data_IF_918202547893
#
_entry.id   IF_918202547893
#
_cell.length_a   1.000
_cell.length_b   1.000
_cell.length_c   1.000
_cell.angle_alpha   90.00
_cell.angle_beta   90.00
_cell.angle_gamma   90.00
#
_symmetry.space_group_name_H-M   'P 1'
#
loop_
_entity.id
_entity.type
_entity.pdbx_description
1 polymer ?
#
# COMPACT_ATOMS: atom_id res chain seq x y z
N UNK A 1 4.68 -11.84 -2.08
CA UNK A 1 5.41 -10.84 -1.11
C UNK A 1 6.91 -11.34 -0.85
N UNK A 2 8.00 -10.63 -0.55
CA UNK A 2 9.10 -10.62 -0.33
C UNK A 2 9.83 -10.55 0.97
N UNK A 3 8.72 -9.52 1.82
CA UNK A 3 8.87 -9.53 3.38
C UNK A 3 7.35 -9.64 3.81
N UNK A 4 7.18 -10.58 4.59
CA UNK A 4 5.82 -10.60 5.00
C UNK A 4 5.60 -10.07 6.50
N UNK A 5 6.68 -9.76 7.05
CA UNK A 5 6.85 -9.06 8.44
C UNK A 5 6.51 -7.32 8.40
N UNK A 6 5.60 -6.87 8.87
CA UNK A 6 5.62 -5.67 8.72
C UNK A 6 6.78 -4.74 9.72
N UNK A 7 6.81 -5.48 11.21
CA UNK A 7 7.97 -4.82 11.56
C UNK A 7 9.27 -5.19 11.52
N UNK A 8 9.66 -5.75 10.30
CA UNK A 8 11.24 -6.14 9.35
C UNK A 8 12.19 -5.19 9.72
N UNK A 9 11.23 -3.83 9.59
CA UNK A 9 12.57 -2.86 9.22
C UNK A 9 13.04 -1.88 10.44
N UNK A 10 11.94 -2.37 11.43
CA UNK A 10 12.29 -2.19 12.93
C UNK A 10 13.02 -2.94 13.95
N UNK A 11 13.00 -4.20 13.76
CA UNK A 11 12.97 -5.45 14.69
C UNK A 11 13.45 -6.61 13.10
N UNK A 12 14.96 -6.56 13.32
CA UNK A 12 15.08 -7.66 12.03
C UNK A 12 15.28 -9.07 12.24
N UNK A 13 14.87 -9.34 13.70
CA UNK A 13 14.75 -10.70 14.21
C UNK A 13 13.32 -11.41 14.40
N UNK A 14 13.07 -12.30 13.81
CA UNK A 14 11.64 -13.08 13.60
C UNK A 14 11.48 -13.31 15.15
N UNK A 15 12.32 -13.71 15.72
CA UNK A 15 12.12 -14.19 17.40
C UNK A 15 11.22 -13.29 17.97
N UNK A 16 11.80 -11.69 18.26
CA UNK A 16 11.05 -11.37 18.76
C UNK A 16 9.93 -10.31 18.17
N UNK A 17 9.82 -10.40 16.55
CA UNK A 17 8.92 -9.98 16.31
C UNK A 17 7.29 -10.84 16.18
N UNK A 18 7.18 -12.32 16.42
CA UNK A 18 6.53 -13.40 16.97
C UNK A 18 6.42 -12.63 18.25
N UNK A 19 6.92 -12.56 19.08
CA UNK A 19 6.72 -12.44 20.60
C UNK A 19 5.63 -10.77 20.29
N UNK A 20 6.18 -10.33 20.04
CA UNK A 20 5.23 -8.80 19.58
C UNK A 20 4.01 -8.89 18.65
N UNK A 21 4.03 -9.48 17.71
CA UNK A 21 2.57 -10.25 17.62
C UNK A 21 1.79 -10.86 18.08
N UNK A 22 2.26 -11.69 19.71
CA UNK A 22 1.69 -12.53 20.10
C UNK A 22 1.53 -11.86 21.17
N UNK A 23 1.71 -10.55 21.90
CA UNK A 23 1.74 -9.58 22.74
C UNK A 23 0.85 -8.35 22.39
N UNK A 24 0.57 -8.36 20.92
CA UNK A 24 -0.04 -6.86 20.49
C UNK A 24 0.97 -5.81 20.42
N UNK A 25 2.19 -5.93 20.78
CA UNK A 25 3.28 -4.68 20.85
C UNK A 25 3.50 -3.66 19.42
N UNK A 26 2.77 -3.12 19.15
CA UNK A 26 2.86 -2.48 17.62
C UNK A 26 3.02 -0.97 17.97
N UNK A 27 3.48 -0.67 19.44
CA UNK A 27 3.61 0.86 19.35
C UNK A 27 5.09 1.54 18.80
N UNK A 28 6.10 0.69 18.55
CA UNK A 28 7.03 0.65 17.60
C UNK A 28 7.05 1.26 15.91
N UNK A 29 5.75 0.61 15.51
CA UNK A 29 5.25 1.11 13.87
C UNK A 29 4.22 2.38 14.48
N UNK A 30 4.02 2.77 15.79
CA UNK A 30 3.60 4.17 15.51
C UNK A 30 4.62 5.07 15.87
N UNK A 31 5.57 4.76 16.74
CA UNK A 31 6.81 5.84 16.43
C UNK A 31 7.57 6.13 15.05
N UNK A 32 7.62 4.60 14.55
CA UNK A 32 8.33 4.67 12.77
C UNK A 32 7.67 5.71 12.01
N UNK A 33 6.16 5.77 12.47
CA UNK A 33 5.25 6.97 11.32
C UNK A 33 5.72 8.35 11.80
N UNK A 34 5.65 8.75 13.23
CA UNK A 34 5.92 10.10 13.78
C UNK A 34 7.37 10.16 13.14
N UNK A 35 7.88 9.36 13.82
CA UNK A 35 9.73 9.60 13.39
C UNK A 35 9.51 10.36 11.73
N UNK A 36 8.93 9.80 10.55
CA UNK A 36 8.82 10.33 9.07
C UNK A 36 8.18 11.86 9.20
N UNK A 37 7.19 11.71 10.00
CA UNK A 37 6.80 13.06 9.91
C UNK A 37 7.14 14.24 10.55
N UNK A 38 8.30 13.82 11.92
CA UNK A 38 9.31 14.72 12.50
C UNK A 38 9.94 15.13 11.62
N UNK A 39 11.02 14.53 10.68
CA UNK A 39 11.86 14.47 10.10
C UNK A 39 11.35 14.91 8.34
N UNK A 40 10.35 14.52 7.74
CA UNK A 40 10.02 15.19 6.67
C UNK A 40 8.80 15.99 6.28
N UNK A 41 7.95 15.82 7.62
CA UNK A 41 6.67 16.63 7.36
C UNK A 41 5.38 15.65 6.64
N UNK A 42 5.92 14.77 6.80
CA UNK A 42 4.69 13.67 6.34
C UNK A 42 5.41 11.73 6.44
N UNK A 43 4.60 11.29 6.56
CA UNK A 43 4.87 9.55 6.49
C UNK A 43 5.77 9.03 5.32
N UNK A 44 7.01 8.53 5.04
CA UNK A 44 7.96 8.54 4.13
C UNK A 44 7.40 6.89 3.52
N UNK A 45 6.78 6.05 4.14
CA UNK A 45 6.28 4.96 3.75
C UNK A 45 5.27 5.31 2.31
N UNK A 46 5.86 4.80 1.40
CA UNK A 46 4.61 4.99 0.24
C UNK A 46 4.43 3.73 -0.16
N UNK A 47 4.87 2.71 -0.33
CA UNK A 47 4.17 1.63 -0.39
C UNK A 47 4.59 0.04 0.83
N UNK A 48 3.99 -0.85 0.70
CA UNK A 48 3.95 -2.04 1.72
C UNK A 48 3.42 -1.48 3.34
N UNK A 49 2.61 -0.19 3.39
CA UNK A 49 2.24 0.48 3.93
C UNK A 49 1.37 0.03 5.27
N UNK A 50 1.52 -0.43 6.39
CA UNK A 50 0.76 -1.01 7.19
C UNK A 50 -0.48 -0.62 7.75
N UNK A 51 -1.50 -2.03 7.38
CA UNK A 51 -2.15 -2.18 7.91
C UNK A 51 -2.88 -3.09 9.39
N UNK A 52 -3.74 -2.37 9.76
CA UNK A 52 -4.64 -3.04 10.67
C UNK A 52 -5.44 -4.06 10.73
N UNK A 53 -5.09 -5.55 10.36
CA UNK A 53 -6.54 -6.45 10.24
C UNK A 53 -7.54 -7.03 10.90
N UNK A 54 -8.93 -6.82 10.67
CA UNK A 54 -9.53 -7.16 12.01
C UNK A 54 -9.56 -6.91 13.56
N UNK A 55 -9.30 -5.36 13.45
CA UNK A 55 -8.82 -4.64 14.62
C UNK A 55 -7.73 -5.17 15.76
N UNK A 56 -7.21 -5.84 15.04
CA UNK A 56 -6.26 -7.05 16.07
C UNK A 56 -4.51 -6.77 15.38
N UNK A 57 -4.30 -7.87 14.39
CA UNK A 57 -3.05 -8.28 13.66
C UNK A 57 -2.48 -6.47 12.63
N UNK A 58 -1.51 -5.94 13.09
CA UNK A 58 -0.43 -5.63 11.81
C UNK A 58 -0.24 -6.06 10.78
N UNK A 59 -0.36 -5.69 9.95
CA UNK A 59 -0.02 -6.85 8.10
C UNK A 59 0.26 -5.97 7.34
N UNK A 60 1.15 -6.60 6.50
CA UNK A 60 2.10 -6.00 5.65
C UNK A 60 1.18 -6.20 4.16
N UNK A 61 0.94 -5.12 3.61
CA UNK A 61 -0.53 -5.48 2.22
C UNK A 61 0.14 -5.92 1.19
N UNK A 62 1.45 -6.25 1.08
CA UNK A 62 2.40 -6.30 0.12
C UNK A 62 3.03 -5.15 -0.44
N UNK A 63 4.10 -5.16 -1.54
CA UNK A 63 4.45 -3.96 -2.25
C UNK A 63 3.39 -3.10 -3.00
N UNK A 64 2.13 -3.41 -2.75
CA UNK A 64 0.74 -2.25 -3.34
C UNK A 64 1.41 -1.11 -2.90
N UNK A 65 1.40 -0.17 -3.72
CA UNK A 65 1.15 1.39 -3.64
C UNK A 65 0.20 1.69 -2.14
N UNK A 66 0.33 2.46 -1.53
CA UNK A 66 -0.09 3.22 -0.54
C UNK A 66 -1.98 3.51 -1.33
N UNK A 67 -2.08 3.99 -2.21
CA UNK A 67 -3.16 4.32 -3.05
C UNK A 67 -4.19 2.75 -3.29
N UNK A 68 -3.37 1.72 -3.22
CA UNK A 68 -4.54 0.15 -2.98
C UNK A 68 -4.99 -0.14 -2.04
N UNK A 69 -4.41 0.42 -0.41
CA UNK A 69 -4.48 0.01 0.66
C UNK A 69 -6.41 0.20 0.85
N UNK A 70 -6.96 1.11 0.17
CA UNK A 70 -8.22 1.61 0.63
C UNK A 70 -9.04 0.63 0.01
N UNK A 71 -8.68 -0.42 -0.59
CA UNK A 71 -9.68 -0.99 -1.79
C UNK A 71 -9.21 -2.29 -1.30
N UNK A 72 -8.44 -2.86 0.02
CA UNK A 72 -8.38 -4.04 0.79
C UNK A 72 -10.16 -3.72 1.81
N UNK A 73 -10.23 -2.63 2.11
CA UNK A 73 -11.07 -2.39 3.24
C UNK A 73 -12.71 -2.99 2.94
N UNK A 74 -13.23 -3.74 3.55
CA UNK A 74 -13.95 -4.63 3.34
C UNK A 74 -14.78 -5.18 2.11
N UNK A 75 -13.66 -6.01 1.11
CA UNK A 75 -13.51 -6.34 0.23
C UNK A 75 -14.59 -7.64 0.19
N UNK A 76 -14.93 -7.44 -1.02
CA UNK A 76 -16.02 -9.13 -1.51
C UNK A 76 -15.18 -9.90 -1.27
N UNK A 77 -13.91 -9.98 -2.14
CA UNK A 77 -12.84 -11.13 -2.71
C UNK A 77 -12.11 -10.95 -1.23
N UNK A 78 -11.40 -12.91 -1.39
CA UNK A 78 -10.80 -13.58 -0.87
C UNK A 78 -9.15 -12.85 -1.12
N UNK A 79 -8.88 -12.39 0.36
CA UNK A 79 -7.09 -11.75 -0.45
C UNK A 79 -6.12 -12.65 0.48
N UNK A 80 -5.46 -13.37 -0.44
CA UNK A 80 -4.15 -14.69 0.20
C UNK A 80 -2.87 -13.93 -0.20
N UNK A 81 -2.10 -13.63 0.83
CA UNK A 81 -0.97 -13.50 0.87
C UNK A 81 0.49 -14.67 1.44
N UNK A 82 0.91 -14.92 -0.41
CA UNK A 82 2.39 -16.00 0.20
C UNK A 82 3.89 -15.36 0.19
N UNK A 83 4.39 -15.49 1.28
CA UNK A 83 6.11 -15.24 1.35
C UNK A 83 6.31 -16.78 1.20
N UNK A 84 7.00 -17.04 -0.40
CA UNK A 84 7.94 -18.31 -0.16
C UNK A 84 9.29 -18.62 0.34
N UNK A 85 10.06 -18.09 0.14
CA UNK A 85 11.39 -17.51 0.93
C UNK A 85 11.10 -17.66 2.16
N UNK A 86 10.51 -17.23 3.04
CA UNK A 86 9.93 -16.19 4.23
C UNK A 86 9.14 -17.30 5.18
N UNK A 87 8.52 -18.47 4.57
CA UNK A 87 7.48 -19.74 4.80
C UNK A 87 6.71 -19.02 5.40
N UNK A 88 5.85 -18.22 5.24
CA UNK A 88 4.51 -17.51 5.43
C UNK A 88 3.46 -17.33 4.58
N UNK A 89 2.39 -17.82 5.01
CA UNK A 89 0.81 -17.50 4.22
C UNK A 89 0.16 -16.76 5.44
N UNK A 90 -0.61 -15.80 4.79
CA UNK A 90 -1.79 -15.26 5.73
C UNK A 90 -3.03 -14.77 4.76
N UNK A 91 -4.05 -14.31 5.31
CA UNK A 91 -5.05 -14.39 4.64
C UNK A 91 -6.14 -13.07 5.04
N UNK A 92 -6.66 -12.20 4.05
CA UNK A 92 -7.65 -11.49 4.68
C UNK A 92 -9.40 -11.97 4.16
N UNK A 93 -9.87 -12.26 5.16
CA UNK A 93 -11.27 -13.09 4.69
C UNK A 93 -12.19 -11.91 3.86
N UNK A 94 -13.15 -12.42 3.14
CA UNK A 94 -14.05 -11.15 2.44
C UNK A 94 -15.17 -10.54 3.82
N UNK A 95 -14.98 -9.24 3.63
CA UNK A 95 -15.72 -8.12 4.33
C UNK A 95 -15.16 -8.20 6.05
N UNK A 96 -13.29 -8.15 5.82
CA UNK A 96 -12.96 -7.66 6.95
C UNK A 96 -12.53 -6.01 6.79
N UNK A 97 -12.43 -5.66 7.99
CA UNK A 97 -12.02 -4.60 8.01
C UNK A 97 -10.40 -4.72 8.39
N UNK A 98 -10.16 -3.52 7.39
CA UNK A 98 -8.59 -3.33 6.91
C UNK A 98 -8.47 -1.91 6.96
N UNK A 99 -7.76 -1.24 7.73
CA UNK A 99 -7.50 -0.02 8.31
C UNK A 99 -6.16 0.38 7.90
N UNK A 100 -5.37 1.61 7.46
CA UNK A 100 -4.05 2.10 7.22
C UNK A 100 -3.75 2.69 8.67
N UNK A 101 -2.42 2.35 8.94
CA UNK A 101 -1.92 3.14 10.39
C UNK A 101 -1.77 4.37 9.96
N UNK A 102 -2.40 5.22 10.60
CA UNK A 102 -2.29 6.91 10.26
C UNK A 102 -2.37 7.39 12.39
N UNK A 103 -2.26 8.61 12.34
CA UNK A 103 -3.06 9.03 13.48
C UNK A 103 -3.59 10.67 13.23
N UNK A 104 -4.66 10.97 14.24
CA UNK A 104 -5.63 11.96 13.76
C UNK A 104 -5.30 13.35 13.46
N UNK A 105 -4.07 13.46 13.74
CA UNK A 105 -3.37 14.89 13.30
C UNK A 105 -2.71 15.02 12.09
N UNK A 106 -2.60 13.47 11.73
CA UNK A 106 -1.95 13.57 10.18
C UNK A 106 -2.58 12.04 9.39
N UNK A 107 -3.94 12.28 8.94
CA UNK A 107 -4.55 11.19 8.55
C UNK A 107 -4.07 10.39 7.35
N UNK A 108 -4.49 9.13 6.64
CA UNK A 108 -4.03 8.40 5.64
C UNK A 108 -4.39 9.24 4.54
N UNK A 109 -3.04 9.25 3.47
CA UNK A 109 -2.91 10.26 2.37
C UNK A 109 -2.52 9.20 1.30
N UNK A 110 -3.34 9.18 -0.03
CA UNK A 110 -3.28 8.95 -1.43
C UNK A 110 -1.88 8.81 -2.21
N UNK A 111 -1.16 8.75 -3.10
CA UNK A 111 -1.28 9.42 -4.22
C UNK A 111 -1.86 9.58 -5.12
N UNK A 112 -1.89 10.76 -5.74
CA UNK A 112 -2.04 12.18 -6.42
C UNK A 112 -1.27 12.35 -7.72
N UNK A 113 -1.82 12.90 -8.78
CA UNK A 113 -0.91 13.39 -10.07
C UNK A 113 -1.68 14.91 -10.43
N UNK A 114 -1.47 15.92 -11.33
CA UNK A 114 -1.81 16.59 -11.61
C UNK A 114 -2.54 16.37 -13.24
N UNK A 115 -1.71 15.16 -13.63
CA UNK A 115 -1.96 14.72 -14.85
C UNK A 115 -2.96 14.18 -14.85
N UNK A 116 -3.77 13.67 -16.00
CA UNK A 116 -4.59 12.32 -16.61
C UNK A 116 -3.65 11.08 -16.86
N UNK A 117 -4.52 10.11 -16.67
CA UNK A 117 -3.49 8.95 -17.70
C UNK A 117 -3.76 9.89 -19.25
N UNK A 118 -2.55 10.07 -20.17
CA UNK A 118 -2.48 10.53 -21.42
C UNK A 118 -3.01 9.29 -22.28
N UNK A 119 -3.68 8.60 -22.29
CA UNK A 119 -4.33 7.45 -22.73
C UNK A 119 -5.94 7.45 -23.15
N UNK A 120 -5.94 6.71 -21.62
CA UNK A 120 -7.81 7.45 -21.26
C UNK A 120 -8.31 8.17 -20.72
N UNK A 121 -7.50 9.49 -20.05
CA UNK A 121 -7.95 10.48 -19.54
C UNK A 121 -8.43 10.53 -18.02
N UNK A 122 -8.32 8.66 -17.75
CA UNK A 122 -8.57 8.49 -16.41
C UNK A 122 -7.55 9.67 -15.05
N UNK A 123 -8.26 9.72 -14.35
CA UNK A 123 -7.65 10.68 -12.95
C UNK A 123 -7.85 9.70 -11.72
N UNK A 124 -8.69 8.49 -11.53
CA UNK A 124 -8.66 7.50 -10.29
C UNK A 124 -7.84 6.29 -10.48
N UNK A 125 -7.15 6.70 -11.04
CA UNK A 125 -5.91 5.36 -11.55
C UNK A 125 -4.58 5.53 -11.11
N UNK A 126 -4.18 4.45 -10.45
CA UNK A 126 -2.34 4.43 -10.27
C UNK A 126 -1.69 5.06 -11.17
N UNK A 127 -1.16 6.29 -11.28
CA UNK A 127 -0.25 6.14 -12.68
C UNK A 127 1.16 6.21 -11.97
N UNK A 128 1.61 5.18 -13.89
CA UNK A 128 3.14 5.17 -13.90
C UNK A 128 3.78 6.11 -14.71
N UNK A 129 4.82 6.97 -14.22
CA UNK A 129 5.89 7.99 -15.01
C UNK A 129 7.01 6.96 -16.43
N UNK A 130 6.58 7.65 -17.14
CA UNK A 130 7.24 7.21 -18.45
C UNK A 130 8.15 8.58 -18.91
N UNK A 131 9.32 8.38 -18.91
CA UNK A 131 10.42 9.26 -19.62
C UNK A 131 10.45 9.05 -21.27
N UNK A 132 10.15 9.96 -22.05
CA UNK A 132 9.74 10.15 -23.27
C UNK A 132 11.20 10.42 -24.29
N UNK A 133 11.78 11.25 -23.50
CA UNK A 133 13.11 11.72 -23.85
C UNK A 133 14.59 11.80 -23.43
N UNK A 134 15.60 12.24 -23.94
CA UNK A 134 16.68 12.44 -22.43
C UNK A 134 16.47 14.05 -22.33
N UNK A 135 15.66 15.22 -22.83
CA UNK A 135 15.32 16.48 -22.82
C UNK A 135 14.57 16.46 -21.28
N UNK A 136 13.58 15.83 -20.58
CA UNK A 136 12.85 15.70 -19.84
C UNK A 136 11.34 15.61 -20.20
N UNK A 137 11.30 15.51 -21.00
CA UNK A 137 9.60 15.14 -21.46
C UNK A 137 9.26 13.88 -20.61
N UNK A 138 7.91 13.79 -20.27
CA UNK A 138 7.32 12.51 -19.40
C UNK A 138 6.08 12.13 -19.61
N UNK A 139 5.54 11.41 -19.38
CA UNK A 139 3.83 10.89 -19.96
C UNK A 139 3.43 10.42 -18.55
N UNK A 140 2.36 10.10 -18.33
CA UNK A 140 1.95 10.05 -17.50
C UNK A 140 0.30 8.46 -17.67
N UNK A 141 0.79 7.69 -17.32
CA UNK A 141 -0.49 6.30 -17.71
C UNK A 141 -0.55 5.27 -16.82
N UNK A 142 -2.15 4.77 -16.85
CA UNK A 142 -2.40 4.00 -16.16
C UNK A 142 -1.55 2.96 -15.96
N UNK A 143 -1.19 2.47 -14.39
CA UNK A 143 -0.60 1.26 -14.66
C UNK A 143 -1.20 -0.18 -14.37
N UNK A 144 -2.34 -0.09 -14.10
CA UNK A 144 -3.72 -0.91 -14.37
C UNK A 144 -3.84 -0.87 -16.48
N UNK A 145 -3.20 -1.48 -16.68
CA UNK A 145 -3.80 -1.73 -18.61
C UNK A 145 -4.69 -2.36 -18.69
N UNK A 146 -5.63 -3.21 -17.98
CA UNK A 146 -6.59 -3.80 -18.30
C UNK A 146 -7.88 -2.77 -17.90
N UNK A 147 -7.71 -1.85 -16.93
CA UNK A 147 -8.63 -0.80 -16.63
C UNK A 147 -8.31 -0.18 -17.67
N UNK A 148 -6.92 0.36 -18.22
CA UNK A 148 -6.89 1.39 -18.54
C UNK A 148 -7.64 1.35 -20.25
N UNK A 149 -7.79 -0.04 -21.04
CA UNK A 149 -8.05 -0.73 -21.66
C UNK A 149 -9.96 -0.36 -22.01
N UNK A 150 -10.20 -0.78 -21.08
CA UNK A 150 -11.45 -0.87 -20.85
C UNK A 150 -12.34 0.61 -20.99
N UNK A 151 -11.17 1.58 -20.24
CA UNK A 151 -11.65 3.06 -20.02
C UNK A 151 -11.93 3.76 -21.50
N UNK A 152 -11.07 3.49 -22.50
CA UNK A 152 -10.26 3.79 -23.79
C UNK A 152 -11.30 3.41 -24.36
N UNK A 153 -11.93 2.10 -24.18
CA UNK A 153 -12.98 1.14 -25.22
C UNK A 153 -14.38 2.33 -25.01
N UNK A 154 -14.36 2.25 -23.55
CA UNK A 154 -15.97 3.07 -23.32
C UNK A 154 -15.92 4.49 -24.19
N UNK A 155 -15.30 5.26 -23.77
CA UNK A 155 -15.01 6.35 -24.60
C UNK A 155 -15.31 6.04 -25.88
N UNK A 156 -14.86 5.52 -26.97
CA UNK A 156 -15.50 5.42 -28.26
C UNK A 156 -17.13 4.90 -28.54
N UNK A 157 -17.43 4.58 -27.55
CA UNK A 157 -19.32 4.57 -28.13
C UNK A 157 -19.76 5.73 -27.42
#
# INVERSE_FOLDING_TARGET
>A
MPIPEPLRFIEPRETETRTMHALEEYGVMQVKLYEDIARFGHIATTYAYPVKVNGRYVMDPSPIPKFDNPKMHMMPALQLFGAGREKRIYAVPPYTPVESLDFDDHPFTVQEWDEPCAICGSRHSYLDEVVLDDSGQRMFVCSDTDYCRQQSEGQKK
#
